data_IF_693707724220
#
_entry.id   IF_693707724220
#
_cell.length_a   1.000
_cell.length_b   1.000
_cell.length_c   1.000
_cell.angle_alpha   90.00
_cell.angle_beta   90.00
_cell.angle_gamma   90.00
#
_symmetry.space_group_name_H-M   'P 1'
#
loop_
_entity.id
_entity.type
_entity.pdbx_description
1 polymer ?
#
# COMPACT_ATOMS: atom_id res chain seq x y z
N UNK A 1 -3.98 -9.55 11.12
CA UNK A 1 -3.03 -9.21 9.81
C UNK A 1 -2.90 -8.20 10.14
N UNK A 2 -1.67 -7.19 9.93
CA UNK A 2 -1.86 -5.60 9.41
C UNK A 2 -2.05 -5.82 8.06
N UNK A 3 -2.55 -4.61 7.47
CA UNK A 3 -3.07 -4.37 5.72
C UNK A 3 -1.88 -3.66 5.72
N UNK A 4 -0.69 -4.06 5.84
CA UNK A 4 0.91 -3.14 5.53
C UNK A 4 1.45 -4.50 4.39
N UNK A 5 2.59 -3.71 3.90
CA UNK A 5 3.30 -4.48 2.99
C UNK A 5 4.13 -5.39 4.33
N UNK A 6 5.15 -6.21 3.77
CA UNK A 6 5.94 -6.37 4.35
C UNK A 6 7.29 -6.14 4.14
N UNK A 7 7.55 -5.74 3.07
CA UNK A 7 8.98 -5.14 2.35
C UNK A 7 9.01 -3.62 2.72
N UNK A 8 8.14 -2.59 2.38
CA UNK A 8 8.65 -1.13 2.49
C UNK A 8 7.12 -0.52 3.81
N UNK A 9 6.72 -1.71 4.22
CA UNK A 9 5.52 -1.20 6.12
C UNK A 9 4.59 -0.10 5.59
N UNK A 10 4.16 -0.10 4.64
CA UNK A 10 3.44 1.16 3.72
C UNK A 10 2.28 0.19 4.13
N UNK A 11 1.19 1.19 4.85
CA UNK A 11 -0.18 1.00 5.54
C UNK A 11 -1.01 1.66 5.28
N UNK A 12 -2.43 1.85 6.10
CA UNK A 12 -3.37 2.81 5.18
C UNK A 12 -3.26 4.18 5.92
N UNK A 13 -3.63 5.38 4.98
CA UNK A 13 -3.32 6.69 5.70
C UNK A 13 -5.07 7.26 5.65
N UNK A 14 -5.02 8.28 6.72
CA UNK A 14 -6.28 9.13 6.80
C UNK A 14 -6.21 10.26 5.79
N UNK A 15 -6.93 10.56 5.10
CA UNK A 15 -7.05 11.89 3.79
C UNK A 15 -7.64 12.30 3.61
N UNK A 16 -8.37 13.85 4.55
CA UNK A 16 -8.96 14.43 3.68
C UNK A 16 -9.20 14.61 1.52
N UNK A 17 -10.25 14.82 1.02
CA UNK A 17 -10.37 15.34 0.05
C UNK A 17 -10.76 16.73 -0.69
N UNK A 18 -10.86 17.32 -1.75
CA UNK A 18 -11.22 18.01 -2.27
C UNK A 18 -12.31 17.80 -3.14
N UNK A 19 -13.53 18.43 -3.58
CA UNK A 19 -14.42 18.30 -4.71
C UNK A 19 -14.26 19.59 -6.01
N UNK A 20 -14.37 18.42 -6.93
CA UNK A 20 -14.22 19.41 -7.87
C UNK A 20 -15.55 20.17 -8.35
N UNK A 21 -16.34 19.99 -7.84
CA UNK A 21 -18.12 20.45 -8.00
C UNK A 21 -17.94 22.32 -8.19
N UNK A 22 -17.19 22.96 -7.38
CA UNK A 22 -17.12 24.37 -7.18
C UNK A 22 -15.59 24.80 -7.95
N UNK A 23 -15.58 26.07 -8.61
CA UNK A 23 -14.46 26.91 -9.23
C UNK A 23 -12.99 26.50 -8.53
N UNK A 24 -11.89 26.42 -8.78
CA UNK A 24 -10.84 25.77 -8.32
C UNK A 24 -10.20 26.99 -7.19
N UNK A 25 -10.84 27.94 -7.62
CA UNK A 25 -10.42 29.30 -6.17
C UNK A 25 -11.30 29.22 -4.91
N UNK A 26 -12.25 28.46 -5.07
CA UNK A 26 -13.02 27.97 -3.84
C UNK A 26 -12.67 26.79 -2.97
N UNK A 27 -12.14 26.56 -1.68
CA UNK A 27 -11.81 25.97 -0.62
C UNK A 27 -13.49 25.25 -0.60
N UNK A 28 -13.40 23.63 -1.05
CA UNK A 28 -14.57 22.71 -0.86
C UNK A 28 -14.10 21.48 -0.51
N UNK A 29 -13.56 21.59 0.98
CA UNK A 29 -13.24 20.19 1.55
C UNK A 29 -14.17 19.02 1.91
N UNK A 30 -13.90 17.57 1.47
CA UNK A 30 -14.45 16.65 1.68
C UNK A 30 -14.37 15.69 2.63
N UNK A 31 -15.11 14.99 3.31
CA UNK A 31 -14.57 14.29 4.52
C UNK A 31 -13.44 13.57 4.46
N UNK A 32 -12.55 12.98 5.69
CA UNK A 32 -11.50 12.05 5.57
C UNK A 32 -11.96 11.03 5.53
N UNK A 33 -11.61 9.83 3.96
CA UNK A 33 -11.30 9.10 3.87
C UNK A 33 -10.00 8.34 3.91
N UNK A 34 -10.21 7.05 4.35
CA UNK A 34 -9.04 5.88 4.76
C UNK A 34 -8.67 5.09 3.07
N UNK A 35 -7.51 5.68 2.61
CA UNK A 35 -7.04 5.21 1.28
C UNK A 35 -6.00 4.04 2.12
N UNK A 36 -6.28 2.64 1.21
CA UNK A 36 -5.82 1.53 1.60
C UNK A 36 -4.21 1.36 0.72
N UNK A 37 -3.32 1.02 0.69
CA UNK A 37 -2.53 0.17 -0.07
C UNK A 37 -3.25 -0.94 -0.80
N UNK A 38 -2.34 -0.87 -2.31
CA UNK A 38 -2.98 -1.41 -3.15
C UNK A 38 -2.05 -2.90 -2.97
N UNK A 39 -2.56 -4.00 -2.15
CA UNK A 39 -1.94 -4.97 -2.23
C UNK A 39 -2.17 -6.23 -2.53
N UNK A 40 -1.10 -7.07 -2.91
CA UNK A 40 -1.23 -8.12 -4.00
C UNK A 40 -0.22 -9.10 -3.60
N UNK A 41 -0.26 -10.54 -4.02
CA UNK A 41 -0.06 -11.59 -3.46
C UNK A 41 1.14 -11.52 -4.16
N UNK A 42 2.88 -11.80 -3.90
CA UNK A 42 3.61 -11.89 -4.60
C UNK A 42 4.54 -13.36 -4.46
N UNK A 43 4.73 -14.46 -5.33
CA UNK A 43 5.87 -15.43 -5.05
C UNK A 43 7.08 -15.18 -4.64
N UNK A 44 7.58 -16.16 -3.80
CA UNK A 44 9.11 -15.56 -3.55
C UNK A 44 9.74 -16.81 -4.12
N UNK A 45 10.96 -16.28 -4.10
CA UNK A 45 12.22 -17.03 -5.05
C UNK A 45 12.29 -17.96 -4.02
N UNK A 46 12.20 -18.02 -2.42
CA UNK A 46 12.47 -19.36 -1.80
C UNK A 46 11.06 -20.90 -1.70
N UNK A 47 10.19 -20.11 -2.36
CA UNK A 47 8.75 -20.53 -2.39
C UNK A 47 8.06 -19.94 -1.07
N UNK A 48 6.55 -20.24 -1.63
CA UNK A 48 5.57 -19.38 -0.88
C UNK A 48 5.14 -18.37 -1.33
N UNK A 49 4.14 -17.22 -0.61
CA UNK A 49 3.35 -16.35 -0.86
C UNK A 49 3.40 -15.08 0.15
N UNK A 50 3.81 -14.03 -0.61
CA UNK A 50 3.05 -13.03 0.55
C UNK A 50 2.69 -11.57 -0.04
N UNK A 51 1.62 -10.90 1.23
CA UNK A 51 0.96 -9.54 0.67
C UNK A 51 1.71 -8.56 0.04
N UNK A 52 2.04 -7.98 -0.71
CA UNK A 52 3.30 -6.70 -0.75
C UNK A 52 2.66 -5.90 -1.67
N UNK A 53 2.38 -4.42 -1.48
CA UNK A 53 2.46 -3.37 -1.93
C UNK A 53 2.82 -3.46 -3.53
N UNK A 54 1.99 -2.69 -4.49
CA UNK A 54 2.10 -2.84 -5.96
C UNK A 54 3.18 -2.24 -6.76
N UNK A 55 3.68 -1.23 -5.81
CA UNK A 55 5.22 -0.66 -6.00
C UNK A 55 6.39 -1.28 -5.81
N UNK A 56 6.38 -2.55 -4.03
CA UNK A 56 7.47 -2.88 -4.69
C UNK A 56 7.42 -4.36 -5.15
N UNK A 57 6.12 -5.00 -5.67
CA UNK A 57 5.94 -6.17 -6.58
C UNK A 57 6.29 -5.45 -8.30
N UNK A 58 5.91 -4.34 -8.70
CA UNK A 58 6.70 -4.00 -9.78
C UNK A 58 8.31 -3.34 -9.42
N UNK A 59 9.07 -3.48 -8.82
CA UNK A 59 9.98 -3.34 -8.20
C UNK A 59 11.36 -4.48 -8.00
N UNK A 60 10.76 -5.62 -7.91
CA UNK A 60 10.72 -7.24 -8.04
C UNK A 60 11.55 -6.75 -6.53
N UNK A 61 11.02 -6.14 -5.56
CA UNK A 61 11.48 -6.57 -4.43
C UNK A 61 11.09 -7.71 -3.39
N UNK A 62 9.94 -8.31 -3.75
CA UNK A 62 9.68 -9.99 -3.28
C UNK A 62 10.94 -10.37 -3.81
N UNK A 63 11.68 -10.96 -5.05
CA UNK A 63 12.78 -12.09 -5.23
C UNK A 63 13.72 -11.83 -4.57
N UNK A 64 14.13 -10.64 -3.79
CA UNK A 64 15.47 -10.27 -2.76
C UNK A 64 14.92 -10.44 -1.64
N UNK A 65 13.57 -10.73 -0.83
CA UNK A 65 13.42 -10.26 0.13
C UNK A 65 13.43 -11.88 0.70
N UNK A 66 14.62 -12.08 1.81
CA UNK A 66 14.33 -12.92 2.66
C UNK A 66 13.57 -12.88 3.88
N UNK A 67 12.12 -14.15 3.68
CA UNK A 67 11.61 -13.79 4.67
C UNK A 67 12.47 -14.73 5.80
N UNK A 68 12.32 -13.58 7.00
CA UNK A 68 13.00 -13.82 8.22
C UNK A 68 12.01 -14.89 8.87
N UNK A 69 12.43 -16.27 8.87
CA UNK A 69 11.68 -17.36 9.28
C UNK A 69 12.80 -17.72 10.74
N UNK A 70 11.74 -16.71 11.78
CA UNK A 70 12.39 -16.34 13.08
C UNK A 70 10.91 -17.18 14.40
N UNK A 71 11.71 -18.11 14.56
CA UNK A 71 11.34 -18.88 16.03
C UNK A 71 9.37 -19.21 16.40
#
# INVERSE_FOLDING_TARGET
MAKACVICEKSSQMGGGYSNRVRATQFNPTGKRRRKPNLQWATLSSGGRIKICTRCLKASKHLSYKSKKGK
#
